data_IF_300796009036
#
_entry.id   IF_300796009036
#
_cell.length_a   1.000
_cell.length_b   1.000
_cell.length_c   1.000
_cell.angle_alpha   90.00
_cell.angle_beta   90.00
_cell.angle_gamma   90.00
#
_symmetry.space_group_name_H-M   'P 1'
#
loop_
_entity.id
_entity.type
_entity.pdbx_description
1 polymer ?
#
# COMPACT_ATOMS: atom_id res chain seq x y z
N UNK A 1 22.92 -8.09 2.38
CA UNK A 1 22.32 -9.18 1.72
C UNK A 1 23.07 -9.60 0.55
N UNK A 2 24.15 -11.04 1.21
CA UNK A 2 24.79 -11.46 0.08
C UNK A 2 24.07 -12.83 -0.51
N UNK A 3 23.11 -12.56 -0.43
CA UNK A 3 21.96 -13.60 -1.52
C UNK A 3 21.32 -12.75 -2.73
N UNK A 4 21.35 -11.14 -2.80
CA UNK A 4 20.98 -10.67 -3.97
C UNK A 4 22.96 -9.93 -4.40
N UNK A 5 22.87 -10.34 -5.36
CA UNK A 5 24.61 -9.97 -6.16
C UNK A 5 24.06 -9.01 -6.52
N UNK A 6 25.73 -7.80 -6.38
CA UNK A 6 25.68 -6.42 -6.59
C UNK A 6 25.00 -6.33 -8.00
N UNK A 7 25.00 -6.54 -9.13
CA UNK A 7 24.91 -6.30 -10.67
C UNK A 7 23.18 -6.16 -10.81
N UNK A 8 22.50 -7.16 -9.95
CA UNK A 8 20.94 -6.83 -9.74
C UNK A 8 20.58 -5.45 -9.40
N UNK A 9 21.19 -5.25 -8.27
CA UNK A 9 20.99 -3.35 -7.80
C UNK A 9 21.20 -2.11 -8.66
N UNK A 10 22.40 -2.72 -9.44
CA UNK A 10 23.20 -1.91 -10.42
C UNK A 10 21.86 -1.51 -11.66
N UNK A 11 21.67 -2.92 -11.73
CA UNK A 11 20.38 -2.62 -12.46
C UNK A 11 19.41 -1.88 -12.52
N UNK A 12 19.10 -2.34 -11.58
CA UNK A 12 18.09 -1.39 -10.91
C UNK A 12 17.70 -0.46 -10.40
N UNK A 13 18.79 0.25 -10.35
CA UNK A 13 19.18 1.60 -10.22
C UNK A 13 19.26 2.31 -11.52
N UNK A 14 19.43 1.81 -12.43
CA UNK A 14 19.47 2.47 -13.53
C UNK A 14 17.54 2.17 -14.25
N UNK A 15 17.35 1.44 -14.24
CA UNK A 15 15.85 1.12 -14.35
C UNK A 15 15.23 2.02 -13.50
N UNK A 16 14.96 2.54 -12.52
CA UNK A 16 14.44 2.47 -11.16
C UNK A 16 13.56 4.04 -12.12
N UNK A 17 14.73 4.94 -12.24
CA UNK A 17 14.49 6.53 -12.54
C UNK A 17 13.32 6.46 -13.80
N UNK A 18 13.47 5.50 -14.89
CA UNK A 18 12.65 5.73 -15.93
C UNK A 18 10.99 4.80 -15.31
N UNK A 19 11.03 3.94 -14.88
CA UNK A 19 9.70 3.60 -13.87
C UNK A 19 9.46 4.60 -13.30
N UNK A 20 10.19 5.61 -12.21
CA UNK A 20 10.09 6.47 -11.48
C UNK A 20 9.39 7.32 -12.19
N UNK A 21 9.83 7.82 -13.07
CA UNK A 21 8.99 9.04 -14.07
C UNK A 21 7.59 8.49 -14.76
N UNK A 22 7.96 7.08 -15.30
CA UNK A 22 6.40 6.65 -15.57
C UNK A 22 5.35 7.04 -14.13
N UNK A 23 5.71 6.26 -12.93
CA UNK A 23 4.87 6.01 -12.44
C UNK A 23 4.87 7.61 -11.73
N UNK A 24 5.25 8.43 -11.50
CA UNK A 24 4.72 9.69 -11.07
C UNK A 24 3.78 10.52 -11.82
N UNK A 25 4.56 10.48 -13.25
CA UNK A 25 3.41 10.88 -14.60
C UNK A 25 1.75 10.28 -14.64
N UNK A 26 1.70 8.99 -14.42
CA UNK A 26 0.75 8.41 -14.15
C UNK A 26 -0.13 8.71 -13.06
N UNK A 27 0.38 8.90 -11.55
CA UNK A 27 0.06 8.96 -10.94
C UNK A 27 -0.41 10.77 -10.89
N UNK A 28 0.14 11.83 -11.38
CA UNK A 28 -0.38 13.11 -11.59
C UNK A 28 -1.77 13.31 -12.50
N UNK A 29 -1.69 11.81 -13.18
CA UNK A 29 -2.73 12.13 -13.83
C UNK A 29 -4.56 11.55 -13.77
N UNK A 30 -4.00 10.53 -12.56
CA UNK A 30 -4.81 9.38 -12.24
C UNK A 30 -4.92 9.59 -10.19
N UNK A 31 -4.04 10.18 -9.76
CA UNK A 31 -4.02 10.47 -8.26
C UNK A 31 -4.02 8.96 -7.56
N UNK A 32 -2.76 7.76 -8.19
CA UNK A 32 -2.90 6.58 -7.81
C UNK A 32 -1.69 6.82 -8.17
N UNK A 33 -1.02 6.14 -7.17
CA UNK A 33 0.84 5.42 -6.85
C UNK A 33 0.50 4.00 -7.13
N UNK A 34 1.20 3.63 -8.33
CA UNK A 34 1.09 2.25 -8.79
C UNK A 34 2.58 1.48 -8.13
N UNK A 35 3.50 2.19 -7.60
CA UNK A 35 4.67 1.44 -7.05
C UNK A 35 4.89 0.12 -6.61
N UNK A 36 3.40 -0.37 -5.74
CA UNK A 36 3.63 -1.75 -5.18
C UNK A 36 3.23 -2.37 -6.79
N UNK A 37 2.59 -2.22 -7.44
CA UNK A 37 3.00 -3.28 -8.87
C UNK A 37 3.91 -3.15 -9.47
N UNK A 38 4.67 -1.99 -9.39
CA UNK A 38 6.29 -2.52 -10.38
C UNK A 38 7.11 -2.99 -9.25
N UNK A 39 6.98 -2.68 -7.91
CA UNK A 39 8.16 -3.59 -7.07
C UNK A 39 7.49 -5.25 -7.78
N UNK A 40 6.20 -5.82 -7.53
CA UNK A 40 5.82 -6.45 -7.82
C UNK A 40 6.83 -7.43 -9.21
N UNK A 41 6.38 -6.74 -10.08
CA UNK A 41 7.07 -7.17 -11.73
C UNK A 41 8.47 -7.20 -11.39
N UNK A 42 9.46 -6.38 -10.53
CA UNK A 42 10.80 -6.48 -10.01
C UNK A 42 10.87 -8.00 -9.25
N UNK A 43 9.89 -8.10 -8.66
CA UNK A 43 10.00 -9.33 -7.57
C UNK A 43 9.77 -10.41 -8.18
N UNK A 44 9.05 -10.67 -9.33
CA UNK A 44 9.24 -11.83 -10.03
C UNK A 44 9.80 -12.18 -11.39
N UNK A 45 10.47 -10.90 -11.40
CA UNK A 45 11.76 -10.72 -12.43
C UNK A 45 12.84 -11.19 -11.95
N UNK A 46 13.44 -10.89 -10.67
CA UNK A 46 14.90 -11.23 -9.76
C UNK A 46 14.60 -13.12 -9.44
N UNK A 47 13.24 -12.50 -8.66
CA UNK A 47 13.09 -14.38 -8.34
C UNK A 47 13.09 -15.39 -8.95
N UNK A 48 12.39 -15.05 -10.36
CA UNK A 48 12.75 -16.19 -11.92
C UNK A 48 14.30 -16.23 -12.57
N UNK A 49 15.21 -15.13 -11.98
CA UNK A 49 16.36 -15.02 -12.77
C UNK A 49 17.37 -15.54 -11.91
N UNK A 50 17.40 -15.83 -10.64
CA UNK A 50 18.01 -16.05 -9.02
C UNK A 50 18.00 -17.28 -8.58
N UNK A 51 16.56 -17.92 -9.04
CA UNK A 51 16.10 -19.25 -9.18
C UNK A 51 16.20 -19.82 -7.81
N UNK A 52 15.90 -21.27 -7.36
CA UNK A 52 15.69 -21.74 -6.35
C UNK A 52 15.89 -21.43 -5.07
N UNK A 53 17.56 -21.25 -5.15
CA UNK A 53 18.73 -20.96 -3.51
C UNK A 53 18.27 -19.78 -2.84
N UNK A 54 18.31 -18.93 -3.95
CA UNK A 54 18.36 -17.53 -3.36
C UNK A 54 17.31 -16.74 -3.79
N UNK A 55 16.43 -16.92 -4.46
CA UNK A 55 15.56 -16.22 -5.15
C UNK A 55 14.43 -15.67 -5.16
N UNK A 56 13.91 -16.30 -3.24
CA UNK A 56 12.95 -15.49 -2.58
C UNK A 56 13.38 -14.40 -2.30
N UNK A 57 14.57 -14.28 -1.25
CA UNK A 57 15.30 -13.41 -0.78
C UNK A 57 15.56 -12.07 -1.52
N UNK A 58 16.17 -12.68 -2.94
CA UNK A 58 16.75 -11.74 -4.03
C UNK A 58 15.60 -10.70 -4.35
N UNK A 59 14.54 -11.17 -4.80
CA UNK A 59 13.18 -10.94 -5.31
C UNK A 59 12.88 -9.92 -4.15
N UNK A 60 12.25 -10.34 -3.39
CA UNK A 60 11.75 -9.14 -2.19
C UNK A 60 12.71 -8.25 -1.78
N UNK A 61 13.98 -8.24 -1.83
CA UNK A 61 15.28 -7.38 -1.53
C UNK A 61 15.00 -6.41 -2.86
N UNK A 62 15.18 -7.01 -4.37
CA UNK A 62 14.70 -6.08 -5.10
C UNK A 62 13.40 -5.75 -5.55
N UNK A 63 12.14 -6.03 -4.92
CA UNK A 63 11.11 -5.18 -4.75
C UNK A 63 10.72 -4.45 -4.32
N UNK A 64 11.50 -4.91 -2.82
CA UNK A 64 11.67 -3.34 -1.60
C UNK A 64 12.66 -2.29 -2.63
N UNK A 65 13.21 -2.23 -3.33
CA UNK A 65 14.22 -0.95 -3.69
C UNK A 65 13.72 -0.55 -5.00
N UNK A 66 13.06 -0.98 -5.74
CA UNK A 66 12.16 -0.70 -7.14
C UNK A 66 11.13 0.34 -6.78
N UNK A 67 10.14 -0.37 -5.28
CA UNK A 67 8.85 -0.12 -5.17
C UNK A 67 9.27 1.45 -4.33
N UNK A 68 10.15 1.45 -3.52
CA UNK A 68 10.87 2.62 -2.92
C UNK A 68 11.19 3.89 -3.48
N UNK A 69 12.03 3.51 -4.36
CA UNK A 69 12.02 4.41 -5.59
C UNK A 69 11.19 4.87 -6.11
N UNK A 70 10.23 4.41 -6.63
CA UNK A 70 9.37 4.47 -8.02
C UNK A 70 7.72 5.25 -6.81
N UNK A 71 8.00 4.76 -5.74
CA UNK A 71 7.17 5.63 -4.41
C UNK A 71 7.44 6.82 -4.77
N UNK A 72 8.31 6.97 -3.91
CA UNK A 72 9.34 8.55 -3.89
C UNK A 72 9.06 9.18 -4.74
N UNK A 73 9.23 9.00 -5.71
CA UNK A 73 9.44 9.67 -7.73
C UNK A 73 7.76 10.07 -7.15
N UNK A 74 7.05 9.27 -7.12
CA UNK A 74 5.36 10.10 -7.54
C UNK A 74 4.97 11.13 -6.03
N UNK A 75 5.61 10.52 -4.58
CA UNK A 75 5.01 11.49 -3.43
C UNK A 75 6.02 12.48 -3.38
N UNK A 76 7.31 12.72 -4.30
CA UNK A 76 7.99 14.20 -4.51
C UNK A 76 6.80 14.49 -5.73
N UNK A 77 6.60 14.25 -6.47
CA UNK A 77 5.33 14.97 -7.32
C UNK A 77 4.10 15.68 -7.08
N UNK A 78 4.00 14.75 -6.12
CA UNK A 78 2.60 15.17 -5.32
C UNK A 78 3.11 16.43 -3.92
N UNK A 79 3.97 16.53 -3.62
CA UNK A 79 4.55 17.93 -2.89
C UNK A 79 4.84 18.61 -3.93
N UNK A 80 5.23 18.50 -4.77
CA UNK A 80 5.90 19.69 -5.97
C UNK A 80 4.62 20.57 -6.62
N UNK A 81 3.53 20.03 -6.99
CA UNK A 81 2.19 20.02 -7.55
C UNK A 81 1.43 20.63 -5.90
N UNK A 82 1.81 20.25 -4.64
CA UNK A 82 1.10 21.03 -3.79
C UNK A 82 1.94 22.68 -3.05
N UNK A 83 2.91 22.66 -3.63
CA UNK A 83 3.92 23.34 -3.25
C UNK A 83 4.20 24.68 -4.49
N UNK A 84 3.86 23.93 -5.43
CA UNK A 84 3.13 25.44 -6.29
C UNK A 84 2.15 25.73 -6.45
N UNK A 85 0.75 24.87 -5.93
CA UNK A 85 -0.21 25.43 -5.65
C UNK A 85 -0.46 26.50 -4.19
N UNK A 86 0.29 25.92 -3.50
CA UNK A 86 0.42 27.16 -2.22
C UNK A 86 1.86 28.38 -2.11
N UNK A 87 2.17 28.51 -3.32
CA UNK A 87 3.47 29.62 -3.56
C UNK A 87 4.56 29.07 -3.38
N UNK A 88 4.98 27.63 -2.82
CA UNK A 88 6.01 27.50 -1.90
C UNK A 88 7.43 27.72 -2.75
N UNK A 89 8.47 28.04 -2.33
CA UNK A 89 9.71 28.00 -3.67
C UNK A 89 10.16 26.74 -3.84
N UNK A 90 9.98 26.03 -4.64
CA UNK A 90 10.49 25.14 -5.09
C UNK A 90 11.93 24.27 -4.40
N UNK A 91 12.83 25.69 -4.52
CA UNK A 91 13.99 25.09 -3.58
C UNK A 91 14.21 24.35 -2.41
N UNK A 92 13.25 25.24 -1.63
CA UNK A 92 12.78 24.98 -0.51
C UNK A 92 12.62 24.06 0.34
N UNK A 93 11.46 23.18 -0.72
CA UNK A 93 10.83 22.20 -0.83
C UNK A 93 11.72 21.18 -0.52
N UNK A 94 12.80 21.31 -1.97
CA UNK A 94 13.90 19.86 -2.17
C UNK A 94 14.21 19.99 -1.31
N UNK A 95 15.33 21.61 -0.34
CA UNK A 95 16.00 21.50 0.95
C UNK A 95 15.14 20.82 1.64
N UNK A 96 14.14 20.67 2.27
CA UNK A 96 13.25 20.59 3.13
C UNK A 96 12.94 19.20 3.46
N UNK A 97 12.72 18.41 1.90
CA UNK A 97 12.72 16.96 1.55
C UNK A 97 14.22 16.64 1.95
N UNK A 98 14.96 17.45 1.29
CA UNK A 98 16.69 16.17 1.56
C UNK A 98 16.94 16.11 3.05
N UNK A 99 16.76 17.50 3.97
CA UNK A 99 16.68 17.17 5.51
C UNK A 99 15.78 16.32 6.08
N UNK A 100 14.69 15.97 5.69
CA UNK A 100 13.48 15.22 6.16
C UNK A 100 14.03 13.85 5.90
N UNK A 101 14.59 13.06 4.45
CA UNK A 101 14.97 12.05 4.25
C UNK A 101 16.16 12.14 4.77
N UNK A 102 17.40 12.76 5.29
CA UNK A 102 18.62 12.51 6.24
C UNK A 102 18.07 12.12 7.69
N UNK A 103 17.27 12.86 7.91
CA UNK A 103 16.63 12.65 9.53
C UNK A 103 15.96 10.86 9.88
N UNK A 104 15.21 10.95 8.12
CA UNK A 104 14.54 9.67 8.46
C UNK A 104 15.63 8.26 7.83
N UNK A 105 16.52 8.49 7.48
CA UNK A 105 17.08 7.32 7.39
C UNK A 105 17.95 6.84 8.72
N UNK A 106 17.92 7.49 9.63
CA UNK A 106 18.13 7.41 10.73
C UNK A 106 17.34 6.92 11.86
N UNK A 107 15.99 7.81 11.98
CA UNK A 107 15.17 7.61 13.15
C UNK A 107 14.30 6.60 12.55
N UNK A 108 13.99 6.18 11.43
CA UNK A 108 13.03 5.29 11.17
C UNK A 108 13.76 3.81 11.29
N UNK A 109 14.89 3.37 10.84
CA UNK A 109 15.25 1.96 11.11
C UNK A 109 15.53 1.93 13.12
N UNK A 110 16.14 3.25 13.30
CA UNK A 110 16.04 3.09 15.33
C UNK A 110 14.33 2.60 15.57
N UNK A 111 14.09 3.23 14.96
CA UNK A 111 12.16 2.81 15.33
C UNK A 111 11.94 1.62 15.45
N UNK A 112 12.19 1.07 13.68
CA UNK A 112 11.81 0.30 13.56
C UNK A 112 12.58 -1.37 14.22
N UNK A 113 13.65 -0.93 14.57
CA UNK A 113 14.92 -1.69 15.71
C UNK A 113 13.78 -1.45 16.97
N UNK A 114 13.70 -0.88 17.94
CA UNK A 114 13.50 -0.77 19.00
C UNK A 114 11.87 -1.43 18.88
N UNK A 115 11.17 -1.36 17.82
CA UNK A 115 9.66 -2.35 17.23
C UNK A 115 10.04 -3.56 18.17
N UNK A 116 11.23 -3.74 16.88
CA UNK A 116 11.05 -5.11 16.66
C UNK A 116 12.20 -6.02 17.43
N UNK A 117 12.35 -5.34 18.29
CA UNK A 117 13.27 -5.79 19.66
C UNK A 117 12.23 -5.68 21.14
N UNK A 118 11.24 -4.92 20.94
CA UNK A 118 9.64 -4.52 22.33
C UNK A 118 9.23 -5.57 21.72
N UNK A 119 8.43 -5.61 20.45
CA UNK A 119 7.30 -6.76 20.39
C UNK A 119 7.56 -7.89 19.46
N UNK A 120 7.01 -9.15 19.27
CA UNK A 120 6.76 -10.15 18.50
C UNK A 120 6.17 -9.91 16.92
N UNK A 121 7.12 -8.75 16.31
CA UNK A 121 6.52 -8.56 15.11
C UNK A 121 6.30 -9.95 14.12
N UNK A 122 5.28 -10.66 13.93
CA UNK A 122 5.36 -11.53 12.77
C UNK A 122 4.53 -12.60 13.16
N UNK A 123 4.31 -12.77 14.33
CA UNK A 123 3.81 -13.75 15.17
C UNK A 123 2.27 -13.78 14.80
N UNK A 124 2.15 -14.83 14.19
CA UNK A 124 1.00 -15.01 13.71
C UNK A 124 -0.48 -15.09 14.58
N UNK A 125 0.20 -15.52 16.19
CA UNK A 125 -0.78 -15.10 17.11
C UNK A 125 -0.80 -13.96 17.88
N UNK A 126 0.58 -13.73 17.63
CA UNK A 126 0.47 -12.11 18.16
C UNK A 126 0.00 -10.77 18.01
N UNK A 127 -0.20 -9.66 18.97
CA UNK A 127 -0.70 -8.37 18.42
C UNK A 127 -0.67 -7.86 16.90
N UNK A 128 0.96 -8.07 17.08
CA UNK A 128 1.83 -7.09 15.36
C UNK A 128 1.83 -8.52 14.24
N UNK A 129 0.98 -8.65 13.54
CA UNK A 129 0.59 -9.89 13.14
C UNK A 129 1.15 -9.01 11.71
N UNK A 130 2.35 -9.45 10.59
CA UNK A 130 2.96 -9.13 9.73
C UNK A 130 1.93 -9.58 8.37
N UNK A 131 0.84 -9.36 7.72
CA UNK A 131 -0.07 -10.22 6.85
C UNK A 131 0.45 -10.06 5.10
N UNK A 132 1.14 -8.39 5.54
CA UNK A 132 1.74 -8.29 4.04
C UNK A 132 2.86 -8.92 3.83
N UNK A 133 3.94 -9.12 4.67
CA UNK A 133 5.39 -10.37 5.00
C UNK A 133 5.04 -11.36 3.98
N UNK A 134 3.93 -12.08 5.22
CA UNK A 134 3.35 -13.05 4.31
C UNK A 134 3.35 -12.98 2.76
N UNK A 135 2.16 -12.43 2.41
CA UNK A 135 1.83 -12.83 1.02
C UNK A 135 2.61 -12.19 0.18
N UNK A 136 4.22 -11.29 0.65
CA UNK A 136 4.85 -10.77 -0.86
C UNK A 136 5.87 -11.99 -0.69
N UNK A 137 6.26 -12.76 0.23
CA UNK A 137 6.85 -13.82 0.95
C UNK A 137 6.67 -14.96 -0.38
N UNK A 138 4.97 -15.29 0.01
CA UNK A 138 4.34 -16.39 -1.09
C UNK A 138 4.70 -15.96 -2.87
N UNK A 139 4.36 -14.90 -3.03
CA UNK A 139 4.28 -14.43 -3.89
C UNK A 139 5.95 -14.51 -4.64
N UNK A 140 7.11 -13.97 -3.99
CA UNK A 140 8.35 -14.31 -4.00
C UNK A 140 8.78 -16.15 -4.33
N UNK A 141 7.86 -17.02 -3.09
CA UNK A 141 7.94 -18.09 -3.87
C UNK A 141 7.22 -18.76 -5.43
N UNK A 142 6.49 -17.98 -5.37
CA UNK A 142 5.60 -18.37 -6.63
C UNK A 142 6.45 -18.17 -8.16
N UNK A 143 6.80 -17.00 -8.08
CA UNK A 143 8.30 -16.44 -8.92
C UNK A 143 9.25 -17.29 -8.98
N UNK A 144 9.87 -18.50 -8.21
CA UNK A 144 10.89 -19.09 -7.95
C UNK A 144 10.43 -20.62 -8.66
N UNK A 145 9.04 -21.01 -7.91
CA UNK A 145 8.65 -22.30 -8.74
C UNK A 145 7.83 -22.50 -9.54
N UNK A 146 7.13 -21.53 -10.03
CA UNK A 146 6.19 -21.34 -10.81
C UNK A 146 4.68 -21.24 -10.53
N UNK A 147 3.77 -21.56 -11.73
CA UNK A 147 2.60 -21.81 -11.40
C UNK A 147 2.10 -23.06 -10.83
N UNK A 148 2.93 -24.20 -10.57
CA UNK A 148 2.78 -25.42 -10.22
C UNK A 148 2.37 -25.49 -8.50
N UNK A 149 2.68 -23.95 -8.05
CA UNK A 149 2.78 -24.11 -6.53
C UNK A 149 1.15 -24.05 -5.76
N UNK A 150 0.74 -23.31 -6.98
CA UNK A 150 -0.43 -22.72 -6.59
C UNK A 150 -2.21 -23.98 -6.71
N UNK A 151 -2.46 -23.76 -5.67
CA UNK A 151 -3.71 -24.69 -5.38
C UNK A 151 -4.54 -25.22 -6.89
N UNK A 152 -5.08 -26.10 -6.83
CA UNK A 152 -5.66 -26.54 -8.02
C UNK A 152 -7.18 -25.68 -8.29
N UNK A 153 -7.39 -25.62 -9.20
CA UNK A 153 -8.45 -23.96 -9.51
C UNK A 153 -8.00 -22.61 -9.50
N UNK A 154 -6.97 -22.51 -8.70
CA UNK A 154 -6.77 -21.28 -8.63
C UNK A 154 -6.37 -19.85 -9.62
N UNK A 155 -5.69 -20.43 -11.08
CA UNK A 155 -5.24 -20.06 -12.04
C UNK A 155 -6.52 -19.83 -12.57
N UNK A 156 -7.88 -20.58 -12.65
CA UNK A 156 -9.02 -20.29 -13.61
C UNK A 156 -9.84 -19.59 -12.88
N UNK A 157 -10.15 -19.66 -11.08
CA UNK A 157 -10.74 -18.18 -10.60
C UNK A 157 -9.97 -17.30 -10.63
N UNK A 158 -8.57 -16.99 -10.79
CA UNK A 158 -7.67 -15.76 -11.27
C UNK A 158 -8.44 -15.43 -12.30
N UNK A 159 -8.28 -15.99 -13.81
CA UNK A 159 -8.92 -15.72 -15.23
C UNK A 159 -10.13 -15.08 -14.86
N UNK A 160 -11.03 -15.90 -14.15
CA UNK A 160 -12.77 -15.37 -13.92
C UNK A 160 -12.42 -14.15 -13.37
N UNK A 161 -11.72 -13.92 -12.04
CA UNK A 161 -12.27 -12.72 -11.83
C UNK A 161 -11.46 -11.66 -12.33
N UNK A 162 -10.46 -12.09 -13.20
CA UNK A 162 -9.94 -10.92 -14.15
C UNK A 162 -10.92 -10.42 -15.29
N UNK A 163 -11.28 -11.12 -15.43
CA UNK A 163 -12.59 -11.48 -16.79
C UNK A 163 -13.71 -10.69 -16.31
N UNK A 164 -14.14 -10.58 -15.20
CA UNK A 164 -15.42 -10.10 -14.64
C UNK A 164 -14.89 -8.62 -14.45
N UNK A 165 -13.68 -8.81 -13.83
CA UNK A 165 -12.99 -7.13 -13.67
C UNK A 165 -13.10 -6.40 -14.85
N UNK A 166 -12.70 -6.89 -15.78
CA UNK A 166 -12.34 -6.11 -17.35
C UNK A 166 -13.84 -5.88 -17.87
N UNK A 167 -15.11 -6.93 -17.61
CA UNK A 167 -16.29 -6.53 -18.15
C UNK A 167 -17.06 -5.99 -17.61
N UNK A 168 -16.89 -6.12 -15.95
CA UNK A 168 -17.30 -5.05 -15.22
C UNK A 168 -16.56 -3.51 -15.48
N UNK A 169 -16.08 -3.38 -15.70
CA UNK A 169 -15.43 -1.89 -15.86
C UNK A 169 -15.84 -1.20 -17.70
N UNK A 170 -14.91 -1.85 -17.92
CA UNK A 170 -15.88 -1.96 -19.49
C UNK A 170 -17.28 -1.35 -19.63
N UNK A 171 -17.89 -2.48 -19.05
CA UNK A 171 -19.57 -2.08 -19.02
C UNK A 171 -19.89 -0.61 -18.23
N UNK A 172 -19.16 -0.40 -17.04
CA UNK A 172 -19.39 0.70 -16.32
C UNK A 172 -18.93 1.87 -17.29
N UNK A 173 -17.75 2.11 -18.04
CA UNK A 173 -17.25 3.03 -18.42
C UNK A 173 -17.83 3.29 -20.38
N UNK A 174 -18.70 1.99 -20.86
CA UNK A 174 -19.46 2.14 -21.82
C UNK A 174 -20.95 2.42 -21.40
N UNK A 175 -21.51 2.46 -20.25
CA UNK A 175 -23.02 3.12 -19.86
C UNK A 175 -23.07 4.34 -19.63
N UNK A 176 -24.36 4.49 -20.15
CA UNK A 176 -24.85 5.48 -19.45
C UNK A 176 -24.63 6.44 -18.06
N UNK A 177 -23.79 7.27 -17.64
CA UNK A 177 -23.80 7.77 -15.81
C UNK A 177 -24.97 7.64 -15.34
N UNK A 178 -26.06 7.30 -15.82
CA UNK A 178 -27.28 6.20 -14.62
C UNK A 178 -27.06 4.91 -13.95
N UNK A 179 -26.43 3.87 -15.14
CA UNK A 179 -26.42 3.05 -14.98
C UNK A 179 -24.84 2.49 -14.29
N UNK A 180 -24.11 3.43 -15.35
CA UNK A 180 -22.44 3.23 -14.23
C UNK A 180 -22.09 3.69 -12.80
N UNK A 181 -23.00 4.20 -12.27
CA UNK A 181 -22.76 4.68 -10.98
C UNK A 181 -23.70 3.27 -10.27
N UNK A 182 -24.61 2.05 -10.63
CA UNK A 182 -24.89 0.86 -9.76
C UNK A 182 -23.35 -0.06 -10.14
N UNK A 183 -23.03 -0.07 -11.01
CA UNK A 183 -21.92 -1.20 -11.31
C UNK A 183 -20.49 -1.27 -10.28
N UNK A 184 -20.63 -1.90 -9.06
CA UNK A 184 -19.56 -2.31 -8.40
C UNK A 184 -18.01 -2.68 -8.90
N UNK A 185 -17.52 -1.69 -8.51
CA UNK A 185 -15.88 -1.28 -8.50
C UNK A 185 -15.10 -2.40 -7.78
N UNK A 186 -14.22 -3.54 -8.88
CA UNK A 186 -14.09 -4.74 -8.74
C UNK A 186 -12.87 -4.28 -7.89
N UNK A 187 -12.04 -2.82 -7.43
CA UNK A 187 -10.82 -2.83 -7.29
C UNK A 187 -11.21 -2.22 -5.70
N UNK A 188 -12.33 -1.84 -5.57
CA UNK A 188 -13.01 -1.72 -3.91
C UNK A 188 -13.47 -2.98 -3.29
N UNK A 189 -13.71 -4.10 -4.52
CA UNK A 189 -14.26 -5.21 -3.31
C UNK A 189 -13.17 -6.61 -3.17
N UNK A 190 -12.24 -6.17 -3.37
CA UNK A 190 -10.98 -6.73 -3.71
C UNK A 190 -10.02 -5.88 -2.12
N UNK A 191 -10.10 -5.48 -1.70
CA UNK A 191 -9.84 -4.82 -0.31
C UNK A 191 -9.54 -5.45 0.71
N UNK A 192 -10.82 -5.27 1.07
CA UNK A 192 -11.45 -6.20 2.38
C UNK A 192 -11.05 -7.69 2.68
N UNK A 193 -10.71 -8.54 1.21
CA UNK A 193 -10.10 -9.95 0.93
C UNK A 193 -8.31 -9.79 1.72
N UNK A 194 -8.38 -8.71 1.15
CA UNK A 194 -6.49 -8.96 1.46
C UNK A 194 -6.28 -8.26 3.29
N UNK A 195 -7.30 -7.35 3.62
CA UNK A 195 -7.20 -6.40 4.79
C UNK A 195 -7.60 -7.34 5.90
N UNK A 196 -9.30 -7.85 5.50
CA UNK A 196 -10.32 -8.26 6.62
C UNK A 196 -11.28 -7.36 6.65
N UNK A 197 -12.26 -8.36 7.05
CA UNK A 197 -13.46 -7.85 6.94
C UNK A 197 -14.52 -6.72 7.66
N UNK A 198 -13.80 -6.52 8.76
CA UNK A 198 -13.69 -5.08 9.53
C UNK A 198 -13.76 -4.05 8.01
N UNK A 199 -12.58 -4.09 7.45
CA UNK A 199 -12.30 -2.71 6.26
C UNK A 199 -13.69 -2.50 5.79
N UNK A 200 -14.52 -3.78 5.42
CA UNK A 200 -15.87 -3.67 4.41
C UNK A 200 -16.82 -2.68 5.06
N UNK A 201 -16.66 -3.27 6.56
CA UNK A 201 -17.84 -2.10 7.35
C UNK A 201 -17.15 -0.66 7.65
N UNK A 202 -16.05 -0.44 7.52
CA UNK A 202 -15.17 0.84 7.56
C UNK A 202 -15.73 1.67 6.75
N UNK A 203 -15.65 1.14 5.48
CA UNK A 203 -15.98 1.32 3.83
C UNK A 203 -17.35 1.64 4.04
N UNK A 204 -18.25 0.94 4.38
CA UNK A 204 -19.59 0.80 4.17
C UNK A 204 -20.18 2.31 4.99
N UNK A 205 -19.90 2.61 6.48
CA UNK A 205 -19.93 3.32 7.20
C UNK A 205 -19.04 5.13 6.71
N UNK A 206 -18.37 4.64 6.39
CA UNK A 206 -17.86 6.03 5.52
C UNK A 206 -18.33 6.30 4.14
N UNK A 207 -19.04 5.43 3.77
CA UNK A 207 -19.50 5.86 2.57
C UNK A 207 -21.07 6.19 2.62
N UNK A 208 -21.77 5.69 3.87
CA UNK A 208 -23.25 6.28 4.10
C UNK A 208 -23.04 7.71 4.89
N UNK A 209 -22.23 8.07 5.42
CA UNK A 209 -21.40 9.70 5.80
C UNK A 209 -21.69 10.48 4.33
N UNK A 210 -20.44 9.98 3.67
CA UNK A 210 -20.67 10.77 2.31
C UNK A 210 -21.85 10.57 1.44
N UNK A 211 -22.77 9.38 1.30
CA UNK A 211 -23.69 9.95 1.21
C UNK A 211 -25.11 10.67 1.26
N UNK A 212 -25.22 10.79 2.99
CA UNK A 212 -26.03 11.85 3.76
C UNK A 212 -25.15 12.81 3.70
N UNK A 213 -23.78 13.33 3.59
CA UNK A 213 -23.37 15.03 3.81
C UNK A 213 -23.99 15.31 1.78
N UNK A 214 -23.28 14.55 1.04
CA UNK A 214 -24.40 15.04 -0.53
C UNK A 214 -25.66 15.24 -0.59
N UNK A 215 -26.70 14.19 0.24
CA UNK A 215 -27.86 14.70 0.58
C UNK A 215 -28.37 15.99 0.60
N UNK A 216 -27.38 17.06 2.09
CA UNK A 216 -27.49 17.69 2.80
C UNK A 216 -27.40 18.83 2.16
N UNK A 217 -25.75 18.97 1.27
CA UNK A 217 -24.94 20.19 0.52
C UNK A 217 -24.36 19.14 -0.57
N UNK A 218 -24.65 19.66 -1.10
CA UNK A 218 -24.23 18.82 -2.91
C UNK A 218 -22.61 19.28 -3.19
N UNK A 219 -22.40 21.27 -3.19
CA UNK A 219 -21.83 21.67 -3.76
C UNK A 219 -20.49 22.02 -3.08
N UNK A 220 -20.18 21.30 -1.91
CA UNK A 220 -19.42 21.35 -0.43
C UNK A 220 -18.86 20.25 -0.28
N UNK A 221 -19.41 19.58 -0.53
CA UNK A 221 -19.28 17.79 -0.05
C UNK A 221 -18.28 17.48 -1.30
N UNK A 222 -18.10 18.13 -2.18
CA UNK A 222 -16.69 17.26 -2.92
C UNK A 222 -15.31 17.36 -3.01
N UNK A 223 -15.33 19.03 -2.41
CA UNK A 223 -13.99 19.45 -1.94
C UNK A 223 -13.53 18.94 -0.04
N UNK A 224 -14.51 19.06 0.92
CA UNK A 224 -14.01 18.57 1.44
C UNK A 224 -14.10 17.37 2.41
N UNK A 225 -14.76 16.42 1.53
CA UNK A 225 -14.75 14.92 2.09
C UNK A 225 -13.48 14.31 1.87
N UNK A 226 -12.54 14.96 1.17
CA UNK A 226 -10.92 14.81 1.02
C UNK A 226 -10.30 14.87 1.90
N UNK A 227 -10.62 16.47 2.01
CA UNK A 227 -10.00 16.97 3.83
C UNK A 227 -10.27 16.36 4.88
N UNK A 228 -11.86 15.98 4.62
CA UNK A 228 -12.00 15.18 6.31
C UNK A 228 -11.68 14.00 6.08
N UNK A 229 -11.28 12.97 5.19
CA UNK A 229 -11.13 11.63 5.32
C UNK A 229 -9.51 11.91 5.82
N UNK A 230 -8.77 12.81 4.69
CA UNK A 230 -7.52 12.75 5.39
C UNK A 230 -7.27 13.31 6.73
N UNK A 231 -8.07 14.03 7.43
CA UNK A 231 -8.27 14.57 8.61
C UNK A 231 -7.93 13.40 9.88
N UNK A 232 -9.49 12.59 9.52
CA UNK A 232 -9.63 11.28 10.19
C UNK A 232 -8.15 10.40 9.74
N UNK A 233 -7.94 10.20 9.01
CA UNK A 233 -6.75 8.63 8.74
C UNK A 233 -5.67 9.40 9.52
N UNK A 234 -5.66 10.80 9.48
CA UNK A 234 -4.41 11.25 10.00
C UNK A 234 -4.35 11.19 11.59
N UNK A 235 -5.86 11.89 11.97
CA UNK A 235 -6.30 11.78 13.62
C UNK A 235 -5.77 10.00 14.16
N UNK A 236 -6.30 9.13 13.61
CA UNK A 236 -6.19 7.84 13.46
C UNK A 236 -4.51 7.57 13.82
N UNK A 237 -3.45 8.08 12.63
CA UNK A 237 -1.87 7.66 13.36
C UNK A 237 -1.62 8.89 14.31
N UNK A 238 -2.00 9.95 14.41
CA UNK A 238 -1.70 10.46 16.03
C UNK A 238 -2.37 9.48 17.01
N UNK A 239 -3.00 8.99 17.37
CA UNK A 239 -3.78 8.08 18.35
C UNK A 239 -2.73 7.28 18.82
N UNK A 240 -2.00 6.10 17.34
CA UNK A 240 -0.93 5.77 17.71
C UNK A 240 0.09 5.84 18.50
N UNK A 241 0.55 6.89 18.77
CA UNK A 241 1.62 7.34 19.14
C UNK A 241 1.20 7.85 21.05
N UNK A 242 -0.23 7.88 21.47
CA UNK A 242 -0.18 7.96 22.77
C UNK A 242 -0.77 6.24 23.09
N UNK A 243 -1.23 5.34 22.41
CA UNK A 243 -1.75 3.81 22.59
C UNK A 243 -0.16 3.38 22.58
N UNK A 244 1.32 3.79 21.66
CA UNK A 244 2.45 3.07 22.18
C UNK A 244 2.50 3.76 23.25
N UNK A 245 2.85 4.61 23.78
CA UNK A 245 3.02 5.30 25.08
C UNK A 245 2.41 4.44 26.36
N UNK A 246 0.96 4.38 26.09
CA UNK A 246 0.49 3.17 27.08
C UNK A 246 1.08 1.84 27.25
N UNK A 247 0.87 1.35 26.13
CA UNK A 247 1.40 0.04 25.66
C UNK A 247 3.35 -0.08 26.80
N UNK A 248 3.78 0.91 26.17
CA UNK A 248 4.94 1.10 27.06
C UNK A 248 5.21 0.74 28.46
N UNK A 249 4.50 2.30 29.47
CA UNK A 249 3.71 1.78 30.52
C UNK A 249 3.48 0.39 30.99
N UNK A 250 2.25 -0.67 30.05
CA UNK A 250 2.18 -1.41 30.81
C UNK A 250 1.08 -1.17 30.98
N UNK A 251 0.06 0.09 30.57
CA UNK A 251 -1.36 0.37 31.12
C UNK A 251 -2.23 -0.66 30.34
N UNK A 252 -2.77 -1.85 30.35
CA UNK A 252 -3.43 -2.63 30.56
C UNK A 252 -4.84 -2.10 29.55
N UNK A 253 -6.04 -1.89 28.52
CA UNK A 253 -6.90 -1.43 28.12
C UNK A 253 -8.13 -1.92 29.38
N UNK A 254 -8.80 -0.94 29.93
CA UNK A 254 -9.93 -0.89 30.89
C UNK A 254 -10.72 -1.96 30.67
N UNK A 255 -10.75 -1.90 28.99
CA UNK A 255 -11.80 -3.24 28.47
C UNK A 255 -11.61 -3.58 27.35
N UNK A 256 -11.11 -5.26 27.23
CA UNK A 256 -11.10 -6.16 26.00
C UNK A 256 -12.16 -6.56 25.57
N UNK A 257 -12.77 -5.83 24.64
CA UNK A 257 -13.99 -6.22 23.86
C UNK A 257 -13.80 -7.51 22.58
N UNK A 258 -13.40 -8.40 23.32
CA UNK A 258 -13.12 -9.90 22.20
C UNK A 258 -14.80 -9.77 22.25
N UNK A 259 -14.87 -9.86 20.64
CA UNK A 259 -16.30 -10.12 19.24
C UNK A 259 -16.41 -11.92 19.86
N UNK A 260 -15.10 -12.35 19.70
CA UNK A 260 -15.23 -13.65 19.57
C UNK A 260 -15.11 -14.86 21.06
N UNK A 261 -15.78 -15.35 20.75
CA UNK A 261 -15.74 -16.46 22.18
C UNK A 261 -14.49 -17.66 22.35
N UNK A 262 -13.36 -17.04 22.91
CA UNK A 262 -12.17 -17.74 23.28
C UNK A 262 -12.65 -19.41 23.38
N UNK A 263 -11.94 -19.88 22.25
CA UNK A 263 -11.86 -21.38 22.75
C UNK A 263 -10.57 -22.03 21.78
#
# INVERSE_FOLDING_TARGET
FPQLKWYFVAVAYILAPALGFCNAYGAGLTDINMAYNYGKVALFMVAALVGKNDGVVSGLVACGLIKSIVSICSDLMHDFKTGHLTYTSPRSMLLSQAIGTAIGCVVAPLTFFLFYKAFDVGNPDGEYKAPYALIYRNMAILGVEGFSTLPQHCLQLCYGFFAFAIAANLVRDLSPKKVGRWIPLPMAMAVPFLVGGYFAIDMCVGSLVVYAWHKLKSEEASLMVPAVASGLICGDGLWILPSSILALFGVHPPMCMSFFSSK
#
